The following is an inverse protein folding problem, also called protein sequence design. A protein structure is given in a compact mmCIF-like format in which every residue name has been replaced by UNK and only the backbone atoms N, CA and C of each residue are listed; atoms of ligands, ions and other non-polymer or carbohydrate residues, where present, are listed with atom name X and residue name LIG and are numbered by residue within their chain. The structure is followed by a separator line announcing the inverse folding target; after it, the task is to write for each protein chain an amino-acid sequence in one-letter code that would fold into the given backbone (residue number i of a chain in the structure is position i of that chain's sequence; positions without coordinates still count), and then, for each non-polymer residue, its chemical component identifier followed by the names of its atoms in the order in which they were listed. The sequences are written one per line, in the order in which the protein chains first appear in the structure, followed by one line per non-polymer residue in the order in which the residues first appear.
data_IF_204620664446
#
_entry.id   IF_204620664446
#
_cell.length_a   1.000
_cell.length_b   1.000
_cell.length_c   1.000
_cell.angle_alpha   90.00
_cell.angle_beta   90.00
_cell.angle_gamma   90.00
#
_symmetry.space_group_name_H-M   'P 1'
#
loop_
_entity.id
_entity.type
_entity.pdbx_description
1 polymer ?
#
# COMPACT_ATOMS: atom_id res chain seq x y z
N UNK A 1 9.08 -6.73 -9.49
CA UNK A 1 8.05 -5.72 -9.05
C UNK A 1 6.78 -6.53 -9.06
N UNK A 2 5.82 -6.78 -8.39
CA UNK A 2 5.04 -7.77 -8.21
C UNK A 2 3.51 -6.99 -8.28
N UNK A 3 2.48 -7.33 -9.66
CA UNK A 3 1.12 -6.46 -9.62
C UNK A 3 0.49 -6.83 -8.27
N UNK A 4 -0.32 -6.18 -7.69
CA UNK A 4 -1.01 -6.19 -6.54
C UNK A 4 -2.31 -5.91 -7.51
N UNK A 5 -3.60 -6.77 -7.45
CA UNK A 5 -4.64 -7.06 -8.23
C UNK A 5 -5.83 -7.07 -7.19
N UNK A 6 -5.78 -7.18 -5.84
CA UNK A 6 -6.78 -7.02 -5.40
C UNK A 6 -6.72 -6.55 -3.55
N UNK A 7 -7.45 -6.02 -2.86
CA UNK A 7 -7.22 -5.78 -1.58
C UNK A 7 -6.78 -6.44 -0.57
N UNK A 8 -7.00 -7.72 -0.93
CA UNK A 8 -6.85 -9.08 -0.19
C UNK A 8 -5.75 -9.86 -0.83
N UNK A 9 -5.17 -9.21 -1.66
CA UNK A 9 -3.47 -9.47 -2.24
C UNK A 9 -2.86 -8.53 -1.40
N UNK A 10 -3.12 -6.97 -1.08
CA UNK A 10 -2.62 -6.10 -0.25
C UNK A 10 -2.63 -6.69 1.36
N UNK A 11 -3.74 -6.93 1.77
CA UNK A 11 -3.52 -7.58 2.76
C UNK A 11 -3.02 -8.48 3.41
N UNK A 12 -2.47 -9.53 2.34
CA UNK A 12 -1.43 -10.41 2.11
C UNK A 12 -0.38 -10.12 2.32
N UNK A 13 0.00 -9.24 1.25
CA UNK A 13 1.58 -8.94 0.92
C UNK A 13 1.98 -7.83 1.79
N UNK A 14 1.17 -7.13 2.82
CA UNK A 14 1.78 -6.26 3.46
C UNK A 14 1.35 -6.56 5.27
N UNK A 15 1.16 -8.02 4.98
CA UNK A 15 1.24 -8.66 6.66
C UNK A 15 2.63 -9.40 6.56
N UNK A 16 4.13 -8.85 6.78
CA UNK A 16 4.90 -9.51 7.10
C UNK A 16 5.00 -10.47 8.52
N UNK A 17 5.65 -11.47 8.26
CA UNK A 17 5.16 -12.24 9.63
C UNK A 17 6.08 -11.63 10.71
N UNK A 18 7.27 -10.46 10.67
CA UNK A 18 7.88 -10.06 11.46
C UNK A 18 7.28 -8.46 12.77
N UNK A 19 6.01 -7.92 11.34
CA UNK A 19 5.26 -6.86 11.77
C UNK A 19 6.51 -5.57 11.05
N UNK A 20 6.98 -6.04 10.33
CA UNK A 20 7.50 -4.71 9.16
C UNK A 20 6.68 -4.29 7.94
N UNK A 21 7.26 -3.02 7.97
CA UNK A 21 6.60 -2.74 6.64
C UNK A 21 6.60 -3.35 5.43
N UNK A 22 6.10 -3.41 4.09
CA UNK A 22 6.56 -3.79 3.07
C UNK A 22 7.03 -2.65 2.20
N UNK A 23 7.13 -2.79 1.30
CA UNK A 23 7.49 -1.73 0.06
C UNK A 23 6.70 -1.59 -0.86
N UNK A 24 6.03 -0.73 -1.84
CA UNK A 24 5.15 -0.95 -2.35
C UNK A 24 5.38 0.34 -3.19
N UNK A 25 4.77 0.72 -4.83
CA UNK A 25 5.05 1.77 -5.72
C UNK A 25 3.36 1.67 -6.61
N UNK A 26 3.13 3.03 -6.68
CA UNK A 26 1.92 3.43 -7.30
C UNK A 26 2.92 4.31 -8.60
N UNK A 27 2.55 3.34 -9.60
CA UNK A 27 3.04 4.09 -11.16
C UNK A 27 2.31 4.77 -11.87
N UNK A 28 2.85 5.88 -12.01
CA UNK A 28 2.42 7.67 -12.44
C UNK A 28 2.53 7.59 -14.11
N UNK A 29 2.24 8.41 -14.47
CA UNK A 29 2.50 8.95 -15.81
C UNK A 29 3.76 9.95 -16.00
N UNK A 30 4.63 9.39 -17.25
CA UNK A 30 5.76 9.85 -17.70
C UNK A 30 6.76 9.05 -16.69
N UNK A 31 6.80 7.82 -16.08
CA UNK A 31 7.68 6.80 -15.54
C UNK A 31 8.16 7.26 -14.44
N UNK A 32 7.12 8.13 -13.90
CA UNK A 32 7.34 8.61 -11.80
C UNK A 32 6.86 7.57 -11.06
N UNK A 33 6.98 7.31 -9.77
CA UNK A 33 6.51 6.40 -9.29
C UNK A 33 6.42 7.21 -7.80
N UNK A 34 5.31 6.92 -7.17
CA UNK A 34 5.02 6.83 -5.66
C UNK A 34 5.14 6.36 -4.97
N UNK A 35 6.71 6.54 -3.85
CA UNK A 35 6.99 4.96 -2.96
C UNK A 35 6.12 5.24 -2.20
N UNK A 36 5.77 3.56 -1.15
CA UNK A 36 4.72 3.90 -0.01
C UNK A 36 5.45 2.56 0.88
N UNK A 37 5.73 2.77 1.81
CA UNK A 37 5.87 1.31 2.89
C UNK A 37 3.99 0.98 3.47
N UNK A 38 4.07 0.38 3.58
CA UNK A 38 2.30 -0.38 4.13
C UNK A 38 2.79 -1.60 4.81
N UNK A 39 1.92 -1.20 6.21
CA UNK A 39 1.99 -2.68 7.19
C UNK A 39 0.22 -2.89 7.37
N UNK A 40 -0.27 -4.41 7.44
CA UNK A 40 -1.47 -4.61 7.36
C UNK A 40 -1.83 -5.10 8.75
N UNK A 41 -2.29 -4.68 9.73
CA UNK A 41 -2.56 -5.35 11.63
C UNK A 41 -3.99 -5.64 10.81
N UNK A 42 -3.38 -7.29 11.30
CA UNK A 42 -4.52 -8.36 10.78
C UNK A 42 -5.86 -8.25 12.27
N UNK A 43 -5.01 -8.23 13.30
CA UNK A 43 -5.60 -8.23 14.55
C UNK A 43 -7.13 -6.58 14.22
N UNK A 44 -6.58 -5.62 13.86
CA UNK A 44 -7.45 -4.39 13.87
C UNK A 44 -8.17 -4.30 12.63
N UNK A 45 -7.42 -5.09 11.58
CA UNK A 45 -8.17 -5.29 10.12
C UNK A 45 -8.17 -3.56 9.30
N UNK A 46 -6.72 -3.17 10.15
CA UNK A 46 -6.38 -1.78 9.35
C UNK A 46 -5.38 -1.80 8.67
N UNK A 47 -4.68 -0.54 7.98
CA UNK A 47 -3.43 -0.71 7.27
C UNK A 47 -2.71 1.12 8.15
N UNK A 48 -1.55 0.74 8.13
CA UNK A 48 -0.65 1.81 8.03
C UNK A 48 0.23 2.39 6.95
N UNK A 49 -0.03 3.12 6.74
CA UNK A 49 0.76 3.49 5.45
C UNK A 49 1.82 5.11 5.80
N UNK A 50 2.81 4.75 4.92
CA UNK A 50 3.97 5.96 5.03
C UNK A 50 3.75 6.53 3.62
N UNK A 51 3.93 7.74 3.13
CA UNK A 51 4.23 7.79 2.38
C UNK A 51 5.58 8.28 1.88
N UNK A 52 6.27 8.04 0.93
CA UNK A 52 8.02 8.23 1.51
C UNK A 52 8.69 9.54 0.59
N UNK A 53 7.76 10.52 -0.28
CA UNK A 53 7.63 11.44 -0.38
C UNK A 53 7.88 12.80 0.45
N UNK A 54 7.85 12.19 1.49
CA UNK A 54 7.09 13.51 2.76
C UNK A 54 7.52 12.86 3.93
N UNK A 55 7.11 11.71 3.95
CA UNK A 55 7.59 11.19 5.41
C UNK A 55 6.38 11.13 5.91
N UNK A 56 5.04 11.18 5.71
CA UNK A 56 3.56 11.44 6.06
C UNK A 56 3.10 9.68 6.24
N UNK A 57 2.87 9.77 7.75
CA UNK A 57 2.20 8.82 8.14
C UNK A 57 0.25 8.72 8.40
N UNK A 58 0.06 7.34 8.38
CA UNK A 58 -1.59 7.43 8.46
C UNK A 58 -1.40 5.74 9.09
N UNK A 59 -2.02 6.03 10.14
CA UNK A 59 -2.36 5.04 10.83
C UNK A 59 -3.25 4.32 11.13
N UNK A 60 -4.02 3.09 11.36
CA UNK A 60 -5.36 2.59 11.52
C UNK A 60 -6.03 3.18 10.50
N UNK A 61 -5.53 2.90 9.00
CA UNK A 61 -6.62 3.07 7.88
C UNK A 61 -7.24 1.96 7.48
N UNK A 62 -9.16 2.00 8.16
CA UNK A 62 -10.30 0.85 7.46
C UNK A 62 -9.80 1.16 6.05
N UNK A 63 -10.79 -0.21 5.44
CA UNK A 63 -10.37 -0.37 3.76
C UNK A 63 -11.23 1.17 3.20
N UNK A 64 -12.34 1.33 3.74
CA UNK A 64 -12.94 2.92 3.31
C UNK A 64 -12.25 3.79 3.38
N UNK A 65 -11.08 3.87 4.37
CA UNK A 65 -10.57 4.89 4.48
C UNK A 65 -9.02 4.85 3.33
N UNK A 66 -8.83 3.84 3.27
CA UNK A 66 -7.60 3.23 2.27
C UNK A 66 -8.52 4.04 0.94
N UNK A 67 -9.09 3.59 0.82
CA UNK A 67 -9.92 3.73 -0.76
C UNK A 67 -9.96 5.24 -0.83
N UNK A 68 -10.52 5.87 0.33
CA UNK A 68 -10.94 7.39 0.04
C UNK A 68 -9.88 8.73 0.19
N UNK A 69 -8.97 8.30 0.77
CA UNK A 69 -7.58 8.73 1.13
C UNK A 69 -6.38 8.93 0.81
N UNK A 70 -6.26 7.73 0.49
CA UNK A 70 -4.96 7.47 0.05
C UNK A 70 -4.60 6.90 -1.33
N UNK A 71 -5.51 6.88 -2.51
CA UNK A 71 -5.50 6.52 -3.61
C UNK A 71 -4.92 5.16 -3.88
N UNK A 72 -4.38 4.33 -2.89
CA UNK A 72 -4.20 2.55 -3.17
C UNK A 72 -4.76 2.22 -3.79
N UNK A 73 -6.12 1.67 -3.47
CA UNK A 73 -6.78 1.08 -3.78
C UNK A 73 -7.90 1.27 -5.76
N UNK A 74 -7.55 2.82 -5.47
CA UNK A 74 -7.93 3.41 -6.90
C UNK A 74 -6.64 3.07 -7.89
N UNK A 75 -5.08 3.13 -7.42
CA UNK A 75 -4.28 2.48 -8.31
C UNK A 75 -4.12 0.87 -8.34
N UNK A 76 -4.18 -0.11 -7.40
CA UNK A 76 -5.14 -1.59 -7.48
C UNK A 76 -5.81 -1.51 -8.87
N UNK A 77 -6.75 -0.82 -8.32
CA UNK A 77 -8.35 -1.25 -9.74
C UNK A 77 -7.67 -0.52 -10.81
N UNK A 78 -6.96 0.20 -10.73
CA UNK A 78 -6.12 0.78 -12.63
C UNK A 78 -5.13 0.19 -12.77
N UNK A 79 -4.97 -0.92 -12.14
CA UNK A 79 -3.47 -2.25 -11.84
C UNK A 79 -2.06 -1.44 -12.37
N UNK A 80 -2.00 -0.18 -11.66
CA UNK A 80 -0.82 0.65 -11.45
C UNK A 80 -0.11 0.69 -9.97
N UNK A 81 -0.27 -0.52 -9.35
CA UNK A 81 -0.25 -0.76 -7.88
C UNK A 81 1.12 -2.13 -8.12
N UNK A 82 1.90 -1.70 -7.17
CA UNK A 82 3.33 -2.91 -7.24
C UNK A 82 3.70 -3.18 -6.27
N UNK A 83 4.05 -4.06 -5.29
CA UNK A 83 5.11 -4.23 -4.39
C UNK A 83 6.25 -4.60 -4.99
N UNK A 84 7.01 -3.68 -3.81
CA UNK A 84 8.65 -3.47 -4.18
C UNK A 84 9.50 -4.53 -3.60
N UNK A 85 9.88 -5.72 -4.01
CA UNK A 85 11.01 -6.46 -3.04
C UNK A 85 12.16 -5.89 -3.60
N UNK A 86 13.37 -5.61 -2.98
CA UNK A 86 14.74 -5.70 -3.67
C UNK A 86 15.47 -6.88 -3.22
#
# INVERSE_FOLDING_TARGET
MKKIASIDELKKEASKPNGDYSDFVIALNFGARSSKRIYFDKENNTFNVINEIDYSYQDDLTEEQLRNETHIVYAIENGAFYKYDF
#
